data_IF_038945225508
#
_entry.id   IF_038945225508
#
_cell.length_a   1.000
_cell.length_b   1.000
_cell.length_c   1.000
_cell.angle_alpha   90.00
_cell.angle_beta   90.00
_cell.angle_gamma   90.00
#
_symmetry.space_group_name_H-M   'P 1'
#
loop_
_entity.id
_entity.type
_entity.pdbx_description
1 polymer ?
#
# COMPACT_ATOMS: atom_id res chain seq x y z
N UNK A 1 17.03 -70.66 7.51
CA UNK A 1 18.72 -69.78 6.90
C UNK A 1 18.97 -70.04 5.43
N UNK A 2 18.87 -68.61 5.49
CA UNK A 2 19.88 -67.87 4.56
C UNK A 2 19.31 -66.46 4.72
N UNK A 3 20.23 -65.86 4.09
CA UNK A 3 20.27 -63.91 4.25
C UNK A 3 20.52 -64.16 3.07
N UNK A 4 19.65 -62.97 2.25
CA UNK A 4 20.13 -62.66 0.75
C UNK A 4 20.89 -61.45 0.78
N UNK A 5 21.35 -60.64 0.74
CA UNK A 5 22.03 -59.47 0.65
C UNK A 5 21.52 -58.90 -0.59
N UNK A 6 21.02 -57.60 -0.26
CA UNK A 6 20.47 -56.85 -2.16
C UNK A 6 21.60 -55.95 -2.17
N UNK A 7 22.19 -55.65 -3.22
CA UNK A 7 23.04 -54.91 -3.55
C UNK A 7 22.89 -53.50 -3.29
N UNK A 8 23.37 -52.85 -2.67
CA UNK A 8 23.26 -50.99 -3.03
C UNK A 8 23.61 -50.69 -4.08
N UNK A 9 22.46 -50.04 -4.90
CA UNK A 9 23.02 -49.69 -6.30
C UNK A 9 23.27 -47.83 -6.32
N UNK A 10 24.51 -47.84 -5.96
CA UNK A 10 24.89 -46.18 -6.11
C UNK A 10 24.38 -45.65 -7.36
N UNK A 11 23.13 -44.72 -7.24
CA UNK A 11 22.94 -43.72 -8.48
C UNK A 11 23.82 -42.89 -8.36
N UNK A 12 25.26 -42.79 -8.93
CA UNK A 12 26.06 -41.47 -9.79
C UNK A 12 25.11 -40.65 -10.16
N UNK A 13 24.16 -39.75 -9.51
CA UNK A 13 23.63 -38.39 -9.83
C UNK A 13 25.42 -37.73 -10.59
N UNK A 14 25.26 -37.27 -12.32
CA UNK A 14 26.12 -36.44 -12.99
C UNK A 14 25.41 -35.10 -13.01
N UNK A 15 26.04 -34.61 -11.94
CA UNK A 15 25.82 -32.93 -11.88
C UNK A 15 26.25 -32.38 -13.09
N UNK A 16 25.81 -32.02 -14.26
CA UNK A 16 26.25 -31.04 -15.49
C UNK A 16 26.03 -30.15 -14.84
N UNK A 17 27.28 -29.41 -15.11
CA UNK A 17 27.78 -27.83 -14.80
C UNK A 17 26.98 -26.95 -15.82
N UNK A 18 25.83 -26.44 -15.11
CA UNK A 18 25.07 -25.51 -15.98
C UNK A 18 25.65 -24.19 -15.95
N UNK A 19 26.23 -24.33 -17.68
CA UNK A 19 26.87 -23.09 -18.57
C UNK A 19 26.14 -21.81 -17.56
N UNK A 20 27.02 -21.24 -16.96
CA UNK A 20 26.39 -19.58 -16.26
C UNK A 20 26.90 -18.62 -17.70
N UNK A 21 25.80 -18.39 -17.73
CA UNK A 21 25.43 -17.11 -19.08
C UNK A 21 26.00 -16.03 -18.42
N UNK A 22 27.33 -15.43 -19.03
CA UNK A 22 27.92 -13.91 -18.27
C UNK A 22 27.01 -12.83 -18.76
N UNK A 23 26.20 -12.21 -17.86
CA UNK A 23 25.39 -11.06 -17.93
C UNK A 23 24.07 -10.94 -16.63
N UNK A 24 23.61 -12.07 -16.45
CA UNK A 24 22.99 -11.45 -14.48
C UNK A 24 23.49 -11.87 -14.00
N UNK A 25 23.52 -10.47 -13.27
CA UNK A 25 23.87 -10.36 -11.66
C UNK A 25 22.83 -10.50 -11.05
N UNK A 26 22.95 -11.27 -9.68
CA UNK A 26 22.36 -11.86 -9.26
C UNK A 26 20.65 -10.85 -8.78
N UNK A 27 19.93 -10.73 -8.67
CA UNK A 27 18.65 -10.15 -8.75
C UNK A 27 18.97 -9.10 -7.64
N UNK A 28 19.21 -8.22 -7.58
CA UNK A 28 19.34 -7.26 -6.29
C UNK A 28 18.28 -7.77 -5.17
N UNK A 29 19.17 -8.04 -4.42
CA UNK A 29 18.25 -8.37 -3.19
C UNK A 29 17.70 -7.17 -3.01
N UNK A 30 16.02 -6.66 -2.73
CA UNK A 30 16.03 -5.51 -1.96
C UNK A 30 15.34 -5.66 -0.51
N UNK A 31 16.91 -5.27 0.21
CA UNK A 31 16.25 -5.19 1.55
C UNK A 31 15.58 -4.00 1.75
N UNK A 32 14.32 -4.93 2.46
CA UNK A 32 12.66 -4.48 2.92
C UNK A 32 12.70 -2.82 3.36
N UNK A 33 14.30 -2.77 3.94
CA UNK A 33 14.53 -1.50 4.96
C UNK A 33 15.52 -0.07 4.49
N UNK A 34 14.88 -0.64 3.05
CA UNK A 34 16.08 0.46 2.51
C UNK A 34 14.88 1.09 1.21
N UNK A 35 13.84 2.27 1.50
CA UNK A 35 12.81 2.81 0.70
C UNK A 35 13.58 3.14 -0.83
N UNK A 36 13.09 3.06 -1.74
CA UNK A 36 13.40 3.54 -3.08
C UNK A 36 13.95 4.76 -3.11
N UNK A 37 14.86 5.23 -3.80
CA UNK A 37 14.91 6.63 -4.20
C UNK A 37 13.74 7.63 -4.78
N UNK A 38 12.84 6.88 -5.56
CA UNK A 38 11.85 7.72 -5.77
C UNK A 38 10.52 8.05 -4.17
N UNK A 39 10.42 6.66 -4.25
CA UNK A 39 9.76 7.40 -2.98
C UNK A 39 10.63 8.58 -1.72
N UNK A 40 12.21 8.15 -1.56
CA UNK A 40 12.34 9.28 -1.14
C UNK A 40 12.29 10.51 -1.09
N UNK A 41 12.36 10.63 -2.89
CA UNK A 41 11.60 11.75 -3.54
C UNK A 41 10.69 11.93 -3.61
N UNK A 42 9.87 11.28 -3.96
CA UNK A 42 7.73 11.61 -3.44
C UNK A 42 7.84 12.10 -2.35
N UNK A 43 8.49 11.29 -0.96
CA UNK A 43 8.00 12.10 0.38
C UNK A 43 8.60 13.33 0.83
N UNK A 44 9.88 13.32 0.26
CA UNK A 44 10.39 15.11 0.00
C UNK A 44 9.43 16.22 -0.58
N UNK A 45 8.86 16.00 -2.00
CA UNK A 45 7.32 16.73 -2.14
C UNK A 45 6.79 16.94 -1.73
N UNK A 46 6.36 15.79 -1.37
CA UNK A 46 5.04 16.00 -0.73
C UNK A 46 5.05 17.04 1.04
N UNK A 47 6.40 16.07 1.72
CA UNK A 47 6.61 17.29 2.73
C UNK A 47 6.60 18.99 2.29
N UNK A 48 7.33 19.15 1.16
CA UNK A 48 7.54 20.29 1.17
C UNK A 48 6.34 20.67 0.78
N UNK A 49 5.25 20.27 0.04
CA UNK A 49 3.66 20.67 -0.10
C UNK A 49 3.55 21.06 0.65
N UNK A 50 2.86 20.23 1.92
CA UNK A 50 2.08 20.24 3.17
C UNK A 50 2.61 20.95 4.36
N UNK A 51 3.66 20.55 4.38
CA UNK A 51 4.37 21.47 5.56
C UNK A 51 4.87 22.79 5.51
N UNK A 52 5.27 23.20 4.00
CA UNK A 52 5.92 24.52 3.81
C UNK A 52 5.46 25.40 3.32
N UNK A 53 4.63 24.89 1.90
CA UNK A 53 4.25 25.50 1.18
C UNK A 53 2.32 25.84 1.37
N UNK A 54 1.87 24.82 1.89
CA UNK A 54 0.49 25.07 2.14
C UNK A 54 -0.03 25.96 3.51
N UNK A 55 0.82 26.07 4.12
CA UNK A 55 0.57 26.98 5.12
C UNK A 55 1.05 28.24 4.79
N UNK A 56 1.90 28.56 4.10
CA UNK A 56 2.39 29.91 3.70
C UNK A 56 1.39 30.50 2.46
N UNK A 57 0.39 29.42 2.01
CA UNK A 57 -1.12 29.67 1.27
C UNK A 57 -0.13 29.84 -0.57
N UNK A 58 0.58 29.25 -0.48
CA UNK A 58 1.24 29.22 -1.84
C UNK A 58 0.71 28.21 -2.48
N UNK A 59 -0.87 27.88 -2.78
CA UNK A 59 -1.30 26.91 -3.08
C UNK A 59 -1.08 26.34 -5.13
N UNK A 60 -0.25 27.16 -5.51
CA UNK A 60 0.07 27.29 -7.08
C UNK A 60 1.44 26.40 -6.74
N UNK A 61 2.33 26.88 -6.15
CA UNK A 61 3.38 26.12 -5.95
C UNK A 61 3.30 24.68 -4.66
N UNK A 62 2.43 24.63 -4.16
CA UNK A 62 2.11 23.02 -3.45
C UNK A 62 1.68 22.46 -4.68
N UNK A 63 0.87 23.15 -5.21
CA UNK A 63 -0.11 21.95 -6.10
C UNK A 63 1.15 20.96 -7.68
N UNK A 64 1.89 22.41 -7.81
CA UNK A 64 3.13 21.50 -8.76
C UNK A 64 4.02 20.45 -7.39
N UNK A 65 4.81 20.67 -6.43
CA UNK A 65 5.10 19.67 -5.45
C UNK A 65 4.46 18.40 -5.73
N UNK A 66 3.18 18.82 -5.18
CA UNK A 66 2.28 17.29 -4.98
C UNK A 66 1.94 16.58 -6.81
N UNK A 67 2.39 17.22 -7.39
CA UNK A 67 2.06 16.59 -9.15
C UNK A 67 4.13 16.20 -9.23
N UNK A 68 4.84 16.53 -8.60
CA UNK A 68 5.77 15.81 -8.44
C UNK A 68 6.16 14.50 -7.52
N UNK A 69 5.88 14.90 -6.79
CA UNK A 69 4.93 13.84 -5.48
C UNK A 69 4.70 12.40 -6.20
N UNK A 70 3.49 12.66 -6.83
CA UNK A 70 2.47 11.83 -7.62
C UNK A 70 3.36 10.94 -8.20
N UNK A 71 4.09 11.66 -9.51
CA UNK A 71 4.78 11.29 -10.52
C UNK A 71 6.01 10.12 -9.88
N UNK A 72 6.08 10.40 -8.85
CA UNK A 72 7.65 9.56 -8.82
C UNK A 72 6.59 8.44 -8.05
N UNK A 73 5.45 8.53 -7.08
CA UNK A 73 4.79 7.74 -6.14
C UNK A 73 4.39 6.63 -7.34
N UNK A 74 3.72 6.96 -8.84
CA UNK A 74 3.56 6.18 -9.86
C UNK A 74 4.38 5.65 -10.33
N UNK A 75 6.00 6.51 -10.42
CA UNK A 75 7.26 5.70 -11.15
C UNK A 75 7.49 4.75 -10.08
N UNK A 76 7.06 4.64 -8.68
CA UNK A 76 7.79 3.52 -8.13
C UNK A 76 6.53 2.19 -7.80
N UNK A 77 5.55 2.88 -7.83
CA UNK A 77 4.14 1.66 -8.36
C UNK A 77 4.21 0.83 -9.83
N UNK A 78 4.92 1.43 -10.66
CA UNK A 78 5.35 1.19 -11.77
C UNK A 78 6.02 -0.31 -11.96
N UNK A 79 7.26 -0.29 -10.94
CA UNK A 79 7.73 -1.06 -10.55
C UNK A 79 7.43 -2.16 -9.17
N UNK A 80 7.20 -1.38 -8.15
CA UNK A 80 6.49 -2.08 -7.48
C UNK A 80 5.12 -1.92 -7.29
N UNK A 81 4.21 -2.46 -7.46
CA UNK A 81 2.86 -2.53 -8.00
C UNK A 81 2.38 -2.58 -5.78
N UNK A 82 3.19 -3.15 -4.82
CA UNK A 82 2.79 -3.55 -3.56
C UNK A 82 3.91 -2.68 -2.66
N UNK A 83 4.36 -1.29 -2.92
CA UNK A 83 4.42 -0.20 -2.90
C UNK A 83 3.66 0.39 -1.35
N UNK A 84 3.48 -0.09 -0.05
CA UNK A 84 2.60 0.47 0.68
C UNK A 84 2.67 2.06 0.95
N UNK A 85 4.05 2.25 1.18
CA UNK A 85 4.33 3.40 0.95
C UNK A 85 3.98 4.67 -0.57
N UNK A 86 4.05 3.65 -1.42
CA UNK A 86 3.73 4.76 -2.52
C UNK A 86 2.02 5.03 -2.15
N UNK A 87 1.20 3.59 -1.64
CA UNK A 87 -0.01 3.88 -1.94
C UNK A 87 -0.19 4.50 -0.86
N UNK A 88 0.01 4.90 0.52
CA UNK A 88 -0.26 5.49 1.58
C UNK A 88 -0.13 7.46 1.36
N UNK A 89 0.97 7.28 0.49
CA UNK A 89 1.20 8.98 0.10
C UNK A 89 -0.08 9.65 -0.79
N UNK A 90 -0.11 8.77 -2.02
CA UNK A 90 -1.07 8.81 -3.43
C UNK A 90 -2.50 8.42 -2.77
N UNK A 91 -2.68 7.71 -1.62
CA UNK A 91 -4.09 7.96 -1.17
C UNK A 91 -4.16 9.32 -0.20
N UNK A 92 -3.36 10.15 0.27
CA UNK A 92 -3.33 11.20 1.35
C UNK A 92 -3.24 12.57 0.24
N UNK A 93 -2.21 12.48 -0.67
CA UNK A 93 -2.80 13.70 -1.69
C UNK A 93 -3.52 13.62 -2.59
N UNK A 94 -4.74 12.22 -3.02
CA UNK A 94 -5.58 12.68 -3.81
C UNK A 94 -6.96 13.08 -2.79
N UNK A 95 -6.87 12.75 -1.96
CA UNK A 95 -7.77 13.23 -0.49
C UNK A 95 -7.77 14.70 -0.42
N UNK A 96 -6.22 15.61 -0.47
CA UNK A 96 -6.04 16.98 -0.28
C UNK A 96 -6.45 17.60 -1.37
N UNK A 97 -6.64 16.33 -2.67
CA UNK A 97 -7.04 17.22 -3.90
C UNK A 97 -8.42 16.87 -4.14
N UNK A 98 -9.26 16.61 -3.39
CA UNK A 98 -10.42 16.20 -2.96
C UNK A 98 -10.92 15.16 -4.30
N UNK A 99 -10.21 14.51 -4.76
CA UNK A 99 -10.45 13.55 -5.55
C UNK A 99 -10.18 12.42 -5.09
N UNK A 100 -11.77 11.87 -4.03
CA UNK A 100 -11.77 10.93 -3.00
C UNK A 100 -12.29 9.44 -3.34
N UNK A 101 -12.20 9.46 -4.79
CA UNK A 101 -12.34 7.89 -5.60
C UNK A 101 -11.15 7.54 -5.43
N UNK A 102 -10.06 8.18 -6.38
CA UNK A 102 -8.74 7.55 -6.28
C UNK A 102 -7.89 7.97 -4.98
N UNK A 103 -8.27 8.54 -4.41
CA UNK A 103 -7.79 8.52 -2.50
C UNK A 103 -8.38 6.96 -2.26
N UNK A 104 -9.80 6.30 -2.43
CA UNK A 104 -10.46 5.22 -1.73
C UNK A 104 -9.51 4.12 -2.20
N UNK A 105 -9.01 4.34 -3.81
CA UNK A 105 -8.49 2.83 -4.78
C UNK A 105 -7.04 3.18 -3.97
N UNK A 106 -6.42 4.22 -3.84
CA UNK A 106 -5.04 4.09 -2.98
C UNK A 106 -4.67 3.23 -1.50
N UNK A 107 -6.08 3.73 -0.99
CA UNK A 107 -6.39 3.02 0.42
C UNK A 107 -6.65 1.82 0.38
N UNK A 108 -7.62 1.77 -0.44
CA UNK A 108 -7.63 0.09 -0.29
C UNK A 108 -6.56 -0.83 -1.16
N UNK A 109 -6.15 -0.25 -1.99
CA UNK A 109 -4.76 -0.88 -2.07
C UNK A 109 -3.72 -1.63 -0.83
N UNK A 110 -3.55 -0.07 -0.31
CA UNK A 110 -2.80 -0.43 1.27
C UNK A 110 -3.48 -1.34 1.87
N UNK A 111 -4.93 -1.37 2.07
CA UNK A 111 -5.45 -2.31 3.47
C UNK A 111 -5.55 -3.67 2.35
N UNK A 112 -5.12 -3.95 1.03
CA UNK A 112 -4.70 -5.56 0.58
C UNK A 112 -3.08 -5.75 0.88
N UNK A 113 -2.38 -5.22 0.85
CA UNK A 113 -1.30 -5.17 1.30
C UNK A 113 -0.58 -4.88 3.15
N UNK A 114 -1.54 -4.74 3.58
CA UNK A 114 -1.19 -4.50 5.25
C UNK A 114 -2.49 -4.72 5.44
N UNK A 115 -2.92 -6.00 5.94
CA UNK A 115 -4.76 -6.33 6.25
C UNK A 115 -4.63 -6.12 7.97
N UNK A 116 -3.25 -5.79 8.62
CA UNK A 116 -3.53 -5.57 9.77
C UNK A 116 -3.70 -4.30 10.13
N UNK A 117 -3.37 -3.33 9.08
CA UNK A 117 -3.46 -2.33 8.92
C UNK A 117 -5.12 -1.65 9.00
N UNK A 118 -5.42 -1.69 9.65
CA UNK A 118 -7.48 -1.29 10.22
C UNK A 118 -7.34 0.24 9.69
N UNK A 119 -6.70 1.31 9.69
CA UNK A 119 -6.79 2.14 9.72
C UNK A 119 -6.70 2.95 7.77
N UNK A 120 -6.14 2.05 7.03
CA UNK A 120 -6.20 2.07 5.84
C UNK A 120 -7.59 1.65 5.08
N UNK A 121 -8.65 0.72 6.21
CA UNK A 121 -9.94 0.57 5.48
C UNK A 121 -10.74 1.80 5.80
N UNK A 122 -10.65 2.19 7.01
CA UNK A 122 -11.34 4.05 7.48
C UNK A 122 -10.94 4.55 6.50
N UNK A 123 -9.50 4.95 6.48
CA UNK A 123 -9.31 5.79 5.20
C UNK A 123 -9.82 5.74 4.10
N UNK A 124 -9.90 4.52 3.42
CA UNK A 124 -10.63 4.68 2.18
C UNK A 124 -12.09 4.16 2.00
N UNK A 125 -12.62 3.83 3.78
CA UNK A 125 -14.07 4.21 4.05
C UNK A 125 -14.55 5.67 3.83
N UNK A 126 -13.83 7.07 4.57
CA UNK A 126 -14.19 8.39 4.55
C UNK A 126 -13.52 8.58 3.56
N UNK A 127 -12.81 8.54 2.79
CA UNK A 127 -13.14 8.97 1.11
C UNK A 127 -13.87 8.36 0.46
N UNK A 128 -14.66 7.19 0.43
CA UNK A 128 -15.68 7.18 -0.35
C UNK A 128 -17.07 7.55 0.25
N UNK A 129 -17.15 8.43 2.00
CA UNK A 129 -18.13 8.97 2.27
C UNK A 129 -18.14 10.31 1.09
N UNK A 130 -16.83 11.06 1.50
CA UNK A 130 -17.16 12.41 1.09
C UNK A 130 -16.74 12.57 -0.76
N UNK A 131 -16.63 11.10 -1.29
CA UNK A 131 -17.20 10.81 -2.86
C UNK A 131 -18.26 10.91 -3.12
N UNK A 132 -19.43 11.00 -2.21
CA UNK A 132 -21.11 10.43 -1.73
C UNK A 132 -21.40 8.73 -1.63
N UNK A 133 -20.18 7.80 -2.17
CA UNK A 133 -20.53 6.59 -2.36
C UNK A 133 -20.48 5.76 -0.29
N UNK A 134 -21.71 6.55 -0.03
CA UNK A 134 -22.15 6.18 1.40
C UNK A 134 -22.52 4.62 1.76
N UNK A 135 -22.89 3.98 0.83
CA UNK A 135 -23.40 2.82 1.13
C UNK A 135 -21.85 1.73 1.32
N UNK A 136 -21.34 1.97 0.29
CA UNK A 136 -19.66 1.24 -0.08
C UNK A 136 -18.99 1.92 0.76
N UNK A 137 -18.66 3.20 1.59
CA UNK A 137 -17.94 3.68 2.79
C UNK A 137 -18.74 2.91 3.78
N UNK A 138 -19.99 2.36 4.16
CA UNK A 138 -20.39 1.69 5.20
C UNK A 138 -19.48 0.06 5.14
N UNK A 139 -19.51 -0.32 4.22
CA UNK A 139 -19.02 -1.87 3.43
C UNK A 139 -17.96 -1.76 4.05
N UNK A 140 -16.88 -1.19 3.92
CA UNK A 140 -15.40 -1.02 4.07
C UNK A 140 -15.65 -0.47 5.78
N UNK A 141 -16.43 -0.05 6.54
CA UNK A 141 -16.10 0.16 8.14
C UNK A 141 -16.69 -0.81 8.34
N UNK A 142 -17.40 -2.01 8.03
CA UNK A 142 -18.21 -3.31 8.93
C UNK A 142 -16.81 -4.15 8.54
N UNK A 143 -16.20 -4.26 7.50
CA UNK A 143 -14.79 -4.99 7.01
C UNK A 143 -13.82 -4.70 7.81
N UNK A 144 -13.71 -3.26 8.52
CA UNK A 144 -12.05 -2.43 9.09
C UNK A 144 -12.66 -3.16 11.05
N UNK A 145 -14.43 -3.23 11.06
CA UNK A 145 -14.40 -3.90 11.95
C UNK A 145 -14.00 -4.72 12.78
N UNK A 146 -14.36 -5.90 11.66
CA UNK A 146 -13.95 -7.22 11.80
C UNK A 146 -12.49 -7.59 11.38
N UNK A 147 -11.68 -6.49 11.56
CA UNK A 147 -10.07 -6.87 11.51
C UNK A 147 -9.44 -6.65 12.76
N UNK A 148 -10.38 -6.07 13.70
CA UNK A 148 -9.73 -5.39 14.80
C UNK A 148 -10.36 -5.58 16.15
N UNK A 149 -9.68 -5.88 17.11
CA UNK A 149 -10.32 -5.98 18.32
C UNK A 149 -9.29 -4.60 19.22
N UNK A 150 -9.22 -3.79 19.32
CA UNK A 150 -8.76 -2.54 19.94
C UNK A 150 -10.12 -1.51 20.30
N UNK A 151 -10.69 -1.20 21.51
CA UNK A 151 -11.85 -0.65 21.86
C UNK A 151 -11.62 0.49 21.34
N UNK A 152 -10.50 1.38 21.22
CA UNK A 152 -10.85 2.77 20.77
C UNK A 152 -11.08 2.87 19.14
N UNK A 153 -10.14 2.03 18.46
CA UNK A 153 -10.59 1.28 16.87
C UNK A 153 -11.81 1.24 16.77
N UNK A 154 -12.57 0.37 17.88
CA UNK A 154 -13.91 -0.20 17.47
C UNK A 154 -15.02 1.00 17.77
N UNK A 155 -14.97 1.52 18.75
CA UNK A 155 -15.57 3.09 18.75
C UNK A 155 -15.86 4.07 17.86
N UNK A 156 -14.34 3.88 17.20
CA UNK A 156 -14.29 4.74 16.17
C UNK A 156 -15.17 4.91 14.82
N UNK A 157 -15.16 3.57 14.74
CA UNK A 157 -15.49 2.88 13.55
C UNK A 157 -17.02 2.41 13.58
N UNK A 158 -17.51 2.27 14.79
CA UNK A 158 -18.95 2.61 15.38
C UNK A 158 -19.60 3.89 15.63
N UNK A 159 -19.23 4.44 15.55
CA UNK A 159 -19.38 6.31 15.06
C UNK A 159 -19.54 6.50 13.90
N UNK A 160 -18.05 6.09 13.06
CA UNK A 160 -18.57 6.20 11.60
C UNK A 160 -19.68 5.65 10.66
N UNK A 161 -19.77 4.16 11.12
CA UNK A 161 -21.14 3.27 10.79
C UNK A 161 -22.25 3.98 10.76
N UNK A 162 -22.84 4.60 11.95
CA UNK A 162 -23.81 5.31 13.14
C UNK A 162 -24.45 6.56 11.89
N UNK A 163 -22.88 7.26 11.53
CA UNK A 163 -23.15 8.12 10.27
C UNK A 163 -23.84 8.15 9.18
N UNK A 164 -23.12 7.05 8.41
CA UNK A 164 -23.33 6.65 6.96
C UNK A 164 -24.71 6.24 7.15
N UNK A 165 -25.29 5.55 8.38
CA UNK A 165 -27.07 5.03 8.54
C UNK A 165 -27.33 5.86 8.36
N UNK A 166 -27.73 7.31 8.97
CA UNK A 166 -27.81 8.56 8.92
C UNK A 166 -28.42 9.08 7.26
N UNK A 167 -27.11 8.97 6.68
CA UNK A 167 -26.95 9.62 5.48
C UNK A 167 -27.64 8.77 4.35
N UNK A 168 -27.98 7.07 4.21
CA UNK A 168 -28.54 6.51 3.48
C UNK A 168 -30.20 6.41 3.44
N UNK A 169 -30.78 7.11 4.82
CA UNK A 169 -31.88 7.12 5.00
C UNK A 169 -32.54 8.07 4.16
#
# INVERSE_FOLDING_TARGET
MVRQFLPLVLLTVLLVPASAEPGQGPPAQQNPTVQSERVRQGVSHFERAFYELTPQKRDREAAQEFDQAIAQFELELSRQPSSAVAHQYLGRIYSLRKDYRKSAEHYDRLSEIEPLNVDACVLAALALGEAGDVAEAKLRLLEARQRTSDPAALARITEYIAKADKLIR
#
